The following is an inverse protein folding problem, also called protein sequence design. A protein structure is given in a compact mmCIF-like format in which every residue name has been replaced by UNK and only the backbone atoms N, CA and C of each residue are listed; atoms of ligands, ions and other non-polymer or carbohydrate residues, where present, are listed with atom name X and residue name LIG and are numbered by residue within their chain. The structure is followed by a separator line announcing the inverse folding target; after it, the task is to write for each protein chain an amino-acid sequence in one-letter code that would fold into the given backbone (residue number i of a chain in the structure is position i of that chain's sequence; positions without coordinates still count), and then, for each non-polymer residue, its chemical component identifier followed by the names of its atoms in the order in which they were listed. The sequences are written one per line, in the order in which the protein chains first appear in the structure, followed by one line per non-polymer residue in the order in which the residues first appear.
data_IF_842585962583
#
_entry.id   IF_842585962583
#
_cell.length_a   1.000
_cell.length_b   1.000
_cell.length_c   1.000
_cell.angle_alpha   90.00
_cell.angle_beta   90.00
_cell.angle_gamma   90.00
#
_symmetry.space_group_name_H-M   'P 1'
#
loop_
_entity.id
_entity.type
_entity.pdbx_description
1 polymer ?
#
# COMPACT_ATOMS: atom_id res chain seq x y z
N UNK A 1 -24.83 23.60 -24.28
CA UNK A 1 -24.67 22.00 -24.73
C UNK A 1 -23.57 21.68 -23.19
N UNK A 2 -23.66 21.53 -22.12
CA UNK A 2 -23.38 21.41 -20.83
C UNK A 2 -22.79 19.83 -20.75
N UNK A 3 -21.10 20.15 -21.26
CA UNK A 3 -20.88 18.66 -21.04
C UNK A 3 -20.40 18.50 -19.78
N UNK A 4 -21.23 17.33 -19.21
CA UNK A 4 -21.76 16.55 -17.81
C UNK A 4 -20.22 16.18 -16.98
N UNK A 5 -19.79 17.18 -16.25
CA UNK A 5 -19.23 16.13 -14.75
C UNK A 5 -17.37 15.70 -15.62
N UNK A 6 -16.56 16.54 -15.71
CA UNK A 6 -15.19 16.33 -15.50
C UNK A 6 -15.16 16.14 -13.96
N UNK A 7 -15.29 15.33 -13.33
CA UNK A 7 -15.14 14.90 -12.29
C UNK A 7 -13.52 14.81 -11.81
N UNK A 8 -12.76 15.91 -11.69
CA UNK A 8 -11.35 16.21 -11.39
C UNK A 8 -11.31 15.17 -10.05
N UNK A 9 -10.43 14.31 -10.49
CA UNK A 9 -10.03 13.70 -9.03
C UNK A 9 -8.95 14.35 -8.41
N UNK A 10 -9.63 14.80 -6.99
CA UNK A 10 -8.50 15.78 -6.38
C UNK A 10 -7.08 14.75 -6.48
N UNK A 11 -7.28 13.68 -6.33
CA UNK A 11 -5.91 12.74 -5.76
C UNK A 11 -5.89 11.59 -7.09
N UNK A 12 -4.67 12.01 -7.23
CA UNK A 12 -4.51 10.39 -8.53
C UNK A 12 -4.17 9.33 -8.31
N UNK A 13 -5.06 8.10 -8.73
CA UNK A 13 -4.90 6.95 -8.23
C UNK A 13 -3.77 6.51 -8.58
N UNK A 14 -2.95 5.20 -7.76
CA UNK A 14 -1.63 4.81 -7.96
C UNK A 14 -1.56 3.85 -8.90
N UNK A 15 -0.81 4.33 -10.44
CA UNK A 15 -0.18 3.86 -11.34
C UNK A 15 1.02 3.09 -11.01
N UNK A 16 1.40 1.80 -11.10
CA UNK A 16 2.15 1.03 -10.75
C UNK A 16 2.09 -0.26 -11.91
N UNK A 17 3.05 -0.19 -13.69
CA UNK A 17 3.41 -0.85 -13.98
C UNK A 17 3.44 -2.23 -13.84
N UNK A 18 3.09 -3.53 -13.54
CA UNK A 18 3.14 -4.74 -13.46
C UNK A 18 4.47 -5.39 -13.99
N UNK A 19 5.88 -5.21 -13.38
CA UNK A 19 6.95 -5.39 -13.57
C UNK A 19 6.51 -7.10 -14.03
N UNK A 20 6.70 -7.96 -15.38
CA UNK A 20 7.10 -8.82 -15.83
C UNK A 20 7.73 -9.83 -14.89
N UNK A 21 7.21 -10.76 -14.11
CA UNK A 21 8.27 -11.77 -13.37
C UNK A 21 9.04 -12.15 -14.09
N UNK A 22 11.05 -11.30 -13.90
CA UNK A 22 11.71 -12.05 -14.32
C UNK A 22 11.92 -13.46 -13.81
N UNK A 23 11.63 -14.40 -14.91
CA UNK A 23 12.11 -15.58 -14.07
C UNK A 23 13.43 -16.03 -13.70
N UNK A 24 13.30 -16.40 -12.09
CA UNK A 24 14.47 -16.42 -11.13
C UNK A 24 15.71 -17.22 -11.87
N UNK A 25 16.76 -16.53 -11.86
CA UNK A 25 17.85 -17.70 -11.98
C UNK A 25 17.90 -18.19 -11.17
N UNK A 26 18.01 -19.89 -11.69
CA UNK A 26 18.03 -21.18 -10.63
C UNK A 26 19.03 -20.95 -9.64
N UNK A 27 19.77 -19.76 -9.01
CA UNK A 27 20.31 -19.89 -8.00
C UNK A 27 19.75 -18.70 -6.74
N UNK A 28 19.02 -18.35 -6.78
CA UNK A 28 18.34 -17.55 -5.84
C UNK A 28 17.06 -17.44 -5.22
N UNK A 29 17.03 -18.68 -4.03
CA UNK A 29 16.33 -19.63 -3.21
C UNK A 29 14.97 -18.51 -2.26
N UNK A 30 14.58 -17.22 -3.16
CA UNK A 30 14.06 -16.58 -2.26
C UNK A 30 13.19 -15.51 -2.88
N UNK A 31 11.72 -16.27 -3.24
CA UNK A 31 10.61 -16.06 -4.20
C UNK A 31 9.85 -14.94 -3.44
N UNK A 32 9.81 -13.77 -3.89
CA UNK A 32 9.46 -12.73 -3.38
C UNK A 32 7.77 -13.16 -4.57
N UNK A 33 6.94 -13.92 -3.73
CA UNK A 33 6.09 -14.00 -4.25
C UNK A 33 4.81 -12.56 -3.92
N UNK A 34 4.14 -12.43 -4.97
CA UNK A 34 3.16 -10.97 -4.59
C UNK A 34 1.58 -12.27 -4.72
N UNK A 35 1.19 -12.25 -3.64
CA UNK A 35 -0.26 -13.41 -2.99
C UNK A 35 -1.70 -12.65 -3.43
N UNK A 36 -1.67 -11.01 -3.63
CA UNK A 36 -2.65 -10.59 -3.42
C UNK A 36 -2.66 -9.06 -3.89
N UNK A 37 -4.02 -8.50 -4.42
CA UNK A 37 -4.02 -7.53 -4.77
C UNK A 37 -5.20 -6.43 -3.83
N UNK A 38 -4.91 -5.36 -3.93
CA UNK A 38 -6.64 -5.04 -3.06
C UNK A 38 -6.63 -3.55 -3.17
N UNK A 39 -7.85 -2.62 -4.03
CA UNK A 39 -8.11 -1.26 -4.73
C UNK A 39 -9.04 -0.83 -3.60
N UNK A 40 -9.08 0.35 -3.22
CA UNK A 40 -10.37 1.08 -2.92
C UNK A 40 -9.96 2.21 -2.97
N UNK A 41 -10.75 3.34 -2.03
CA UNK A 41 -10.91 4.54 -1.69
C UNK A 41 -10.89 4.77 0.24
N UNK A 42 -10.28 5.41 0.04
CA UNK A 42 -9.68 5.96 1.61
C UNK A 42 -11.20 7.04 1.82
N UNK A 43 -11.83 7.27 3.03
CA UNK A 43 -12.73 8.07 3.82
C UNK A 43 -12.74 9.75 2.58
N UNK A 44 -11.32 10.10 2.94
CA UNK A 44 -10.90 11.42 2.15
C UNK A 44 -11.33 11.50 0.70
N UNK A 45 -10.89 10.22 0.10
CA UNK A 45 -11.45 9.93 -1.42
C UNK A 45 -10.49 10.02 -2.12
N UNK A 46 -9.85 9.87 -1.31
CA UNK A 46 -8.28 9.15 -1.97
C UNK A 46 -7.82 7.80 -2.86
N UNK A 47 -7.64 7.18 -3.75
CA UNK A 47 -7.51 5.90 -4.72
C UNK A 47 -6.57 5.40 -3.66
N UNK A 48 -6.48 4.00 -3.50
CA UNK A 48 -5.33 3.25 -2.86
C UNK A 48 -5.46 2.12 -3.10
N UNK A 49 -3.88 1.72 -3.61
CA UNK A 49 -3.65 0.25 -3.45
C UNK A 49 -2.91 -0.53 -2.91
N UNK A 50 -3.41 -1.74 -2.43
CA UNK A 50 -1.91 -2.39 -1.79
C UNK A 50 -1.76 -3.98 -2.33
N UNK A 51 -0.89 -4.15 -2.20
CA UNK A 51 0.06 -5.84 -2.87
C UNK A 51 0.38 -6.25 -1.73
N UNK A 52 0.05 -7.55 -1.42
CA UNK A 52 0.60 -8.27 -0.11
C UNK A 52 1.81 -8.96 -0.98
N UNK A 53 2.76 -9.57 -0.33
CA UNK A 53 3.51 -10.28 -0.35
C UNK A 53 3.96 -11.55 0.06
N UNK A 54 4.23 -12.48 -0.10
CA UNK A 54 4.93 -13.47 0.73
C UNK A 54 6.24 -13.67 0.43
N UNK A 55 6.79 -13.52 1.70
CA UNK A 55 9.11 -13.76 1.77
C UNK A 55 9.08 -15.25 2.84
N UNK A 56 9.35 -16.02 2.44
CA UNK A 56 9.35 -17.24 3.51
C UNK A 56 8.55 -17.03 4.84
N UNK A 57 8.80 -16.71 5.84
CA UNK A 57 7.64 -16.94 7.05
C UNK A 57 6.68 -15.55 7.27
N UNK A 58 7.59 -14.21 6.39
CA UNK A 58 7.22 -13.26 6.22
C UNK A 58 5.87 -13.23 5.52
N UNK A 59 4.81 -12.10 6.44
CA UNK A 59 3.22 -11.91 4.74
C UNK A 59 3.46 -10.14 5.43
N UNK A 60 3.77 -9.80 3.49
CA UNK A 60 3.88 -8.07 4.10
C UNK A 60 2.86 -7.61 3.38
N UNK A 61 2.41 -5.80 3.63
CA UNK A 61 1.84 -5.82 2.37
C UNK A 61 2.31 -4.06 2.18
N UNK A 62 2.08 -3.48 1.06
CA UNK A 62 2.75 -2.41 0.42
C UNK A 62 1.68 -1.73 -0.16
N UNK A 63 1.28 -0.42 0.85
CA UNK A 63 0.25 0.12 0.33
C UNK A 63 0.63 1.42 -0.33
N UNK A 64 0.15 1.84 -1.20
CA UNK A 64 0.37 3.19 -2.67
C UNK A 64 -0.86 3.82 -2.24
N UNK A 65 -0.62 5.07 -1.68
CA UNK A 65 -1.98 6.14 -2.11
C UNK A 65 -0.92 7.74 -2.81
N UNK A 66 -1.86 8.44 -3.28
CA UNK A 66 -1.38 9.97 -3.53
C UNK A 66 -0.82 10.53 -2.52
N UNK A 67 0.60 11.24 -2.74
CA UNK A 67 1.46 11.89 -1.31
C UNK A 67 0.12 13.46 -1.22
N UNK A 68 -0.16 14.04 -2.55
CA UNK A 68 -0.88 15.90 -2.10
C UNK A 68 -1.96 15.69 -0.96
N UNK A 69 -1.71 16.98 -0.41
CA UNK A 69 -2.04 17.16 0.89
C UNK A 69 -1.09 16.51 2.02
N UNK A 70 -0.46 15.36 2.04
CA UNK A 70 0.38 14.66 3.03
C UNK A 70 1.65 14.83 2.55
N UNK A 71 2.26 15.22 1.88
CA UNK A 71 3.42 15.21 1.57
C UNK A 71 4.47 15.69 2.49
N UNK A 72 4.96 15.58 3.47
CA UNK A 72 5.61 16.00 4.63
C UNK A 72 5.15 15.26 5.85
N UNK A 73 4.27 14.31 5.75
CA UNK A 73 3.87 13.68 6.84
C UNK A 73 5.14 12.46 7.32
N UNK A 74 4.99 12.67 8.52
CA UNK A 74 6.39 12.01 9.26
C UNK A 74 5.37 10.46 9.11
N UNK A 75 6.47 9.52 9.40
CA UNK A 75 5.74 8.09 9.71
C UNK A 75 4.87 8.04 11.28
N UNK A 76 4.89 8.34 11.80
CA UNK A 76 3.75 8.79 12.69
C UNK A 76 2.42 9.37 12.45
N UNK A 77 2.48 10.24 11.67
CA UNK A 77 1.51 10.87 11.12
C UNK A 77 0.96 9.95 10.19
N UNK A 78 1.66 8.97 9.40
CA UNK A 78 1.14 8.29 8.29
C UNK A 78 0.33 7.37 8.56
N UNK A 79 1.13 6.73 9.70
CA UNK A 79 0.36 5.41 10.70
C UNK A 79 -1.06 5.84 11.24
N UNK A 80 -0.97 6.86 11.89
CA UNK A 80 -1.87 7.33 12.39
C UNK A 80 -3.53 7.83 11.29
N UNK A 81 -3.20 8.48 10.48
CA UNK A 81 -4.09 8.36 9.14
C UNK A 81 -4.44 6.81 8.59
N UNK A 82 -3.47 5.92 8.64
CA UNK A 82 -4.53 4.59 8.15
C UNK A 82 -4.96 4.12 9.07
N UNK A 83 -4.77 4.48 10.17
CA UNK A 83 -5.72 3.32 11.63
C UNK A 83 -6.55 4.50 11.70
N UNK A 84 -6.59 5.55 10.95
CA UNK A 84 -8.17 6.53 11.30
C UNK A 84 -9.00 6.37 10.38
N UNK A 85 -8.42 6.17 8.98
CA UNK A 85 -9.08 5.75 7.87
C UNK A 85 -9.84 3.95 7.72
N UNK A 86 -8.83 3.47 8.82
CA UNK A 86 -9.43 1.56 8.89
C UNK A 86 -8.76 1.19 7.83
N UNK A 87 -7.96 1.88 7.48
CA UNK A 87 -6.85 0.91 6.38
C UNK A 87 -6.40 -0.40 6.78
N UNK A 88 -5.62 -0.03 8.35
CA UNK A 88 -5.00 -1.01 8.97
C UNK A 88 -5.20 -0.89 10.33
N UNK A 89 -5.29 -1.98 10.82
CA UNK A 89 -5.78 -2.47 12.27
C UNK A 89 -3.97 -3.04 12.83
N UNK A 90 -4.07 -2.05 14.09
CA UNK A 90 -2.68 -2.65 15.11
C UNK A 90 -3.36 -3.93 15.87
N UNK A 91 -2.77 -5.10 15.63
CA UNK A 91 -2.43 -5.75 17.38
C UNK A 91 -1.95 -5.69 18.51
N UNK A 92 -0.51 -4.44 18.53
CA UNK A 92 -0.03 -3.99 19.40
C UNK A 92 0.05 -2.50 19.60
N UNK A 93 1.36 -1.80 20.12
CA UNK A 93 1.33 -0.34 20.47
C UNK A 93 1.68 0.25 18.97
N UNK A 94 2.09 -0.16 17.96
CA UNK A 94 2.93 0.43 16.74
C UNK A 94 3.01 -0.61 15.41
N UNK A 95 2.84 -0.15 14.38
CA UNK A 95 3.54 -0.63 12.99
C UNK A 95 4.67 -0.67 13.24
N UNK A 96 4.37 -2.06 12.51
CA UNK A 96 6.13 -2.35 12.03
C UNK A 96 6.19 -2.45 10.87
N UNK A 97 5.95 -0.59 10.25
CA UNK A 97 6.43 0.25 8.83
C UNK A 97 7.44 0.77 8.69
N UNK A 98 7.89 0.77 6.88
CA UNK A 98 8.65 1.85 6.47
C UNK A 98 7.68 2.36 5.46
N UNK A 99 7.84 3.19 5.25
CA UNK A 99 7.56 4.42 4.28
C UNK A 99 8.26 5.71 3.96
N UNK A 100 7.93 5.59 2.79
CA UNK A 100 8.88 6.27 1.82
C UNK A 100 7.96 7.22 0.21
N UNK A 101 8.49 8.42 -0.44
CA UNK A 101 8.00 8.84 -1.17
C UNK A 101 8.30 8.03 -2.60
N UNK A 102 7.77 7.85 -3.61
CA UNK A 102 8.23 7.78 -5.06
C UNK A 102 7.48 8.35 -5.92
N UNK A 103 7.72 8.51 -7.67
CA UNK A 103 6.94 8.81 -8.51
C UNK A 103 6.35 7.39 -8.53
N UNK A 104 5.25 7.26 -9.35
CA UNK A 104 4.32 6.28 -9.95
C UNK A 104 4.93 6.49 -11.44
N UNK A 105 4.25 5.03 -12.48
CA UNK A 105 4.94 5.32 -13.99
C UNK A 105 3.75 6.74 -14.54
N UNK A 106 2.77 7.28 -14.26
CA UNK A 106 2.56 8.28 -14.36
C UNK A 106 2.66 9.93 -14.19
N UNK A 107 4.46 9.79 -13.40
CA UNK A 107 4.95 10.65 -12.99
C UNK A 107 3.98 11.10 -11.51
N UNK A 108 3.59 10.78 -10.97
CA UNK A 108 3.15 11.41 -9.72
C UNK A 108 3.32 10.72 -8.25
N UNK A 109 3.59 11.87 -7.26
CA UNK A 109 3.87 11.56 -5.99
C UNK A 109 3.48 10.58 -4.87
N UNK A 110 3.72 9.56 -4.89
CA UNK A 110 2.98 8.13 -3.89
C UNK A 110 3.88 8.42 -3.06
N UNK A 111 2.79 7.78 -1.85
CA UNK A 111 3.60 7.50 -0.57
C UNK A 111 3.30 5.82 -0.92
N UNK A 112 4.66 5.03 -0.48
CA UNK A 112 4.99 3.95 -0.25
C UNK A 112 4.82 3.03 1.00
N UNK A 113 3.92 2.72 1.02
CA UNK A 113 3.84 2.02 2.66
C UNK A 113 3.99 0.30 2.99
N UNK A 114 5.60 -0.09 3.54
CA UNK A 114 5.39 -1.62 3.69
C UNK A 114 5.77 -1.85 5.01
N UNK A 115 4.49 -2.77 5.53
CA UNK A 115 3.88 -3.09 6.88
C UNK A 115 4.19 -4.89 6.63
N UNK A 116 4.78 -5.08 7.69
CA UNK A 116 4.30 -6.10 7.95
C UNK A 116 3.36 -6.94 8.92
N UNK A 117 2.84 -7.40 8.14
CA UNK A 117 1.51 -8.05 8.83
C UNK A 117 1.34 -9.71 9.50
N UNK A 118 2.51 -10.39 9.54
CA UNK A 118 2.50 -11.70 10.22
C UNK A 118 3.80 -12.07 10.12
N UNK A 119 4.39 -12.42 10.99
CA UNK A 119 5.46 -13.35 11.22
C UNK A 119 5.34 -14.79 11.88
N UNK A 120 5.85 -15.86 10.73
CA UNK A 120 5.33 -17.31 11.71
C UNK A 120 4.01 -17.37 11.69
N UNK A 121 3.84 -17.35 13.22
CA UNK A 121 2.46 -17.69 13.69
C UNK A 121 1.66 -15.78 14.40
N UNK A 122 2.91 -15.12 14.59
CA UNK A 122 2.29 -13.84 15.11
C UNK A 122 2.21 -12.95 14.33
N UNK A 123 0.80 -12.39 14.22
CA UNK A 123 -0.09 -11.22 13.62
C UNK A 123 -0.13 -10.02 14.41
N UNK A 124 0.83 -9.39 13.39
CA UNK A 124 1.09 -7.69 14.24
C UNK A 124 0.09 -7.03 13.53
N UNK A 125 -0.35 -6.89 12.48
CA UNK A 125 -1.15 -6.14 12.07
C UNK A 125 -2.36 -6.53 10.44
N UNK A 126 -3.15 -5.94 10.44
CA UNK A 126 -4.21 -6.64 9.27
C UNK A 126 -5.21 -5.43 8.05
N UNK A 127 -4.97 -5.74 6.74
CA UNK A 127 -5.66 -4.74 6.41
C UNK A 127 -7.36 -4.98 5.88
N UNK A 128 -7.84 -3.76 5.58
CA UNK A 128 -9.62 -3.61 5.83
C UNK A 128 -9.38 -4.21 4.69
N UNK A 129 -10.43 -5.75 4.17
CA UNK A 129 -10.82 -6.68 3.25
C UNK A 129 -10.15 -7.56 2.71
N UNK A 130 -8.58 -7.98 3.69
CA UNK A 130 -7.89 -8.91 3.48
C UNK A 130 -9.24 -10.25 3.95
N UNK A 131 -8.81 -10.65 2.77
CA UNK A 131 -9.67 -11.94 2.87
C UNK A 131 -8.68 -13.19 4.00
N UNK A 132 -9.58 -13.41 5.24
CA UNK A 132 -9.16 -14.49 5.87
C UNK A 132 -9.08 -15.92 5.48
#
# INVERSE_FOLDING_TARGET
MENKDLLYLKYPKPHFVEKRKLEADEDEEVIDETVGTSEGILPDGRPYKVEFWQLEDLLLATIYFSATDVSDCTKSELEKYLQKNSLVMTKGDSLRMQCKKCLDDAGCEMWVINIILRQDQQIYASIKGEKN
#
